data_IF_171287992639
#
_entry.id   IF_171287992639
#
_cell.length_a   1.000
_cell.length_b   1.000
_cell.length_c   1.000
_cell.angle_alpha   90.00
_cell.angle_beta   90.00
_cell.angle_gamma   90.00
#
_symmetry.space_group_name_H-M   'P 1'
#
loop_
_entity.id
_entity.type
_entity.pdbx_description
1 polymer ?
#
# COMPACT_ATOMS: atom_id res chain seq x y z
N UNK A 1 -14.47 -4.93 6.42
CA UNK A 1 -15.30 -5.71 7.07
C UNK A 1 -14.94 -5.56 7.98
N UNK A 2 -15.90 -5.38 9.18
CA UNK A 2 -15.30 -5.23 10.82
C UNK A 2 -16.45 -7.02 11.57
N UNK A 3 -15.49 -7.48 12.27
CA UNK A 3 -16.16 -8.52 13.39
C UNK A 3 -16.53 -8.10 14.74
N UNK A 4 -17.67 -7.65 15.19
CA UNK A 4 -17.43 -7.84 16.34
C UNK A 4 -18.45 -9.01 17.39
N UNK A 5 -17.26 -8.89 18.70
CA UNK A 5 -17.78 -9.86 19.59
C UNK A 5 -18.92 -9.32 20.79
N UNK A 6 -19.69 -9.89 20.47
CA UNK A 6 -21.43 -9.64 21.52
C UNK A 6 -20.77 -9.70 23.19
N UNK A 7 -19.49 -9.84 23.33
CA UNK A 7 -18.99 -10.10 24.86
C UNK A 7 -17.96 -9.23 24.93
N UNK A 8 -18.23 -7.91 24.49
CA UNK A 8 -17.08 -6.99 24.57
C UNK A 8 -17.82 -5.96 25.93
N UNK A 9 -16.79 -5.66 26.69
CA UNK A 9 -16.54 -5.19 28.30
C UNK A 9 -16.54 -3.51 27.61
N UNK A 10 -17.38 -3.11 27.12
CA UNK A 10 -17.55 -2.10 26.77
C UNK A 10 -19.13 -1.49 26.40
N UNK A 11 -19.19 -0.12 25.47
CA UNK A 11 -20.17 -0.25 25.11
C UNK A 11 -20.97 -1.12 24.35
N UNK A 12 -22.69 -1.46 24.89
CA UNK A 12 -23.12 -2.62 24.23
C UNK A 12 -22.83 -3.32 22.70
N UNK A 13 -22.18 -3.95 22.05
CA UNK A 13 -22.00 -4.55 20.92
C UNK A 13 -23.55 -3.82 19.98
N UNK A 14 -24.25 -3.36 20.37
CA UNK A 14 -25.47 -2.61 19.56
C UNK A 14 -25.05 -0.88 19.32
N UNK A 15 -24.59 -0.91 20.77
CA UNK A 15 -23.45 0.54 20.40
C UNK A 15 -22.94 1.11 19.86
N UNK A 16 -21.85 0.15 19.90
CA UNK A 16 -21.13 0.31 19.26
C UNK A 16 -21.50 0.30 17.57
N UNK A 17 -22.34 -0.73 17.11
CA UNK A 17 -22.57 -0.87 15.71
C UNK A 17 -23.80 0.65 15.40
N UNK A 18 -24.22 0.97 16.24
CA UNK A 18 -24.83 2.45 15.85
C UNK A 18 -23.73 3.56 15.57
N UNK A 19 -22.79 3.56 16.30
CA UNK A 19 -21.55 4.70 16.22
C UNK A 19 -21.01 4.14 14.85
N UNK A 20 -20.43 3.14 14.79
CA UNK A 20 -20.18 3.02 13.10
C UNK A 20 -20.85 3.18 12.21
N UNK A 21 -22.16 2.80 12.17
CA UNK A 21 -23.27 3.45 11.05
C UNK A 21 -23.33 4.87 11.31
N UNK A 22 -23.48 5.78 12.01
CA UNK A 22 -23.28 6.91 12.14
C UNK A 22 -22.18 7.94 11.30
N UNK A 23 -20.74 7.26 11.25
CA UNK A 23 -19.46 7.63 10.65
C UNK A 23 -19.63 7.23 9.39
N UNK A 24 -19.72 8.39 8.49
CA UNK A 24 -19.51 7.86 6.94
C UNK A 24 -18.37 7.07 6.38
N UNK A 25 -17.45 6.94 7.04
CA UNK A 25 -16.20 6.68 7.20
C UNK A 25 -16.48 4.87 6.87
N UNK A 26 -17.34 4.57 7.70
CA UNK A 26 -17.71 2.78 8.41
C UNK A 26 -19.13 2.82 7.79
N UNK A 27 -19.95 3.45 7.90
CA UNK A 27 -21.26 3.65 7.35
C UNK A 27 -21.30 1.91 6.73
N UNK A 28 -21.24 2.12 5.47
CA UNK A 28 -21.25 1.09 4.07
C UNK A 28 -20.08 0.02 4.77
N UNK A 29 -19.47 -0.48 5.37
CA UNK A 29 -18.44 -1.30 6.30
C UNK A 29 -19.23 -2.60 6.25
N UNK A 30 -19.86 -3.89 5.95
CA UNK A 30 -20.26 -5.25 6.06
C UNK A 30 -19.37 -5.53 7.75
N UNK A 31 -20.33 -5.45 8.81
CA UNK A 31 -20.54 -5.89 10.21
C UNK A 31 -20.87 -7.29 9.96
N UNK A 32 -19.94 -8.25 10.84
CA UNK A 32 -20.30 -9.43 11.44
C UNK A 32 -20.44 -9.20 12.71
N UNK A 33 -21.52 -9.62 13.51
CA UNK A 33 -21.97 -9.69 15.13
C UNK A 33 -21.42 -10.96 15.23
N UNK A 34 -20.85 -11.36 15.96
CA UNK A 34 -20.23 -12.98 16.55
C UNK A 34 -20.60 -13.09 18.34
N UNK A 35 -22.42 -13.49 18.50
CA UNK A 35 -22.65 -13.58 19.78
C UNK A 35 -23.03 -14.69 20.39
N UNK A 36 -22.72 -14.93 21.68
CA UNK A 36 -23.25 -16.42 22.29
C UNK A 36 -24.46 -16.84 21.75
N UNK A 37 -24.84 -18.04 22.27
CA UNK A 37 -25.86 -18.76 21.26
C UNK A 37 -27.24 -18.73 22.37
N UNK A 38 -27.14 -18.06 23.44
CA UNK A 38 -28.04 -17.56 24.09
C UNK A 38 -28.59 -15.98 23.58
N UNK A 39 -27.60 -15.26 23.14
CA UNK A 39 -27.84 -14.02 22.47
C UNK A 39 -28.55 -14.05 20.58
N UNK A 40 -28.42 -15.24 19.94
CA UNK A 40 -28.23 -14.95 18.93
C UNK A 40 -29.69 -14.34 18.43
N UNK A 41 -30.94 -14.75 18.68
CA UNK A 41 -32.12 -14.03 18.20
C UNK A 41 -32.30 -12.86 18.27
N UNK A 42 -31.84 -12.19 19.98
CA UNK A 42 -31.80 -10.65 19.96
C UNK A 42 -30.55 -9.92 19.08
N UNK A 43 -29.26 -10.71 18.84
CA UNK A 43 -28.65 -10.03 17.85
C UNK A 43 -29.28 -10.18 15.81
N UNK A 44 -30.37 -11.14 16.06
CA UNK A 44 -30.97 -11.26 14.72
C UNK A 44 -31.79 -10.46 14.47
N UNK A 45 -32.62 -9.97 15.16
CA UNK A 45 -33.08 -8.90 14.98
C UNK A 45 -32.92 -7.66 14.94
N UNK A 46 -31.47 -7.10 15.53
CA UNK A 46 -31.01 -6.08 15.46
C UNK A 46 -30.46 -6.04 13.71
N UNK A 47 -29.87 -6.92 13.06
CA UNK A 47 -29.25 -7.39 12.25
C UNK A 47 -30.15 -7.21 10.74
N UNK A 48 -31.25 -7.45 11.29
CA UNK A 48 -32.42 -7.18 10.24
C UNK A 48 -32.58 -5.61 9.93
N UNK A 49 -32.83 -4.91 10.86
CA UNK A 49 -33.02 -3.36 11.57
C UNK A 49 -31.55 -2.48 10.50
N UNK A 50 -30.49 -3.38 10.38
CA UNK A 50 -29.32 -2.49 10.52
C UNK A 50 -28.61 -3.31 8.84
N UNK A 51 -28.34 -1.92 8.24
CA UNK A 51 -28.03 -2.75 6.72
C UNK A 51 -26.55 -3.18 6.54
N UNK A 52 -26.19 -3.94 5.64
CA UNK A 52 -24.71 -4.99 5.89
C UNK A 52 -24.49 -5.25 6.96
N UNK A 53 -25.25 -5.75 7.95
CA UNK A 53 -24.93 -6.70 8.95
C UNK A 53 -25.43 -7.68 8.85
N UNK A 54 -24.89 -8.70 9.42
CA UNK A 54 -24.97 -9.76 9.86
C UNK A 54 -24.96 -10.78 11.26
N UNK A 55 -25.53 -11.28 11.97
CA UNK A 55 -25.76 -12.04 13.38
C UNK A 55 -25.15 -13.41 13.38
N UNK A 56 -24.46 -14.02 13.95
CA UNK A 56 -24.01 -16.00 13.64
C UNK A 56 -23.49 -15.97 15.06
N UNK A 57 -23.82 -17.65 15.76
CA UNK A 57 -23.04 -17.75 16.87
C UNK A 57 -21.66 -17.74 16.83
N UNK A 58 -21.35 -17.65 18.04
CA UNK A 58 -19.47 -17.46 18.17
C UNK A 58 -18.81 -18.65 17.61
N UNK A 59 -18.18 -18.19 16.68
CA UNK A 59 -17.04 -19.41 15.89
C UNK A 59 -16.41 -20.34 16.87
N UNK A 60 -16.64 -21.17 17.19
CA UNK A 60 -15.60 -22.63 18.19
C UNK A 60 -14.66 -23.39 17.00
N UNK A 61 -14.77 -22.85 15.46
CA UNK A 61 -13.77 -23.33 14.70
C UNK A 61 -13.32 -22.68 13.44
N UNK A 62 -12.31 -22.86 12.89
CA UNK A 62 -12.26 -22.35 11.79
C UNK A 62 -13.22 -22.87 10.47
N UNK A 63 -13.63 -23.37 10.30
CA UNK A 63 -14.97 -23.80 9.35
C UNK A 63 -16.19 -22.57 9.88
N UNK A 64 -16.30 -22.52 11.48
CA UNK A 64 -17.56 -22.11 11.70
C UNK A 64 -17.27 -20.15 11.42
N UNK A 65 -15.94 -19.89 11.40
CA UNK A 65 -15.10 -18.46 11.12
C UNK A 65 -15.27 -18.45 9.64
N UNK A 66 -15.20 -19.63 9.09
CA UNK A 66 -15.44 -18.96 7.29
C UNK A 66 -16.72 -19.20 7.02
N UNK A 67 -17.49 -19.49 7.44
CA UNK A 67 -18.63 -20.21 7.06
C UNK A 67 -19.72 -18.03 7.56
N UNK A 68 -19.04 -17.75 9.02
CA UNK A 68 -19.47 -16.49 9.45
C UNK A 68 -19.50 -15.52 8.21
N UNK A 69 -17.89 -15.68 8.22
CA UNK A 69 -17.44 -14.56 6.96
C UNK A 69 -18.20 -14.36 5.21
N UNK A 70 -18.15 -15.76 5.12
CA UNK A 70 -18.86 -15.72 3.77
C UNK A 70 -20.53 -15.54 3.98
N UNK A 71 -21.28 -15.45 4.99
CA UNK A 71 -22.70 -14.82 4.93
C UNK A 71 -22.74 -12.88 5.52
N UNK A 72 -21.32 -13.00 5.98
CA UNK A 72 -21.25 -11.06 6.24
C UNK A 72 -20.84 -10.79 5.33
N UNK A 73 -20.35 -11.36 3.99
CA UNK A 73 -20.39 -10.72 2.45
C UNK A 73 -20.78 -10.88 1.73
N UNK A 74 -21.91 -12.46 1.87
CA UNK A 74 -23.22 -12.03 0.92
C UNK A 74 -24.43 -10.56 1.82
N UNK A 75 -24.49 -10.70 2.72
CA UNK A 75 -25.49 -9.09 3.25
C UNK A 75 -24.72 -7.83 2.47
N UNK A 76 -23.81 -7.59 2.22
CA UNK A 76 -22.69 -6.72 1.74
C UNK A 76 -23.20 -6.58 0.09
N UNK A 77 -24.42 -7.27 -0.64
CA UNK A 77 -24.28 -7.25 -1.97
C UNK A 77 -24.05 -8.31 -2.71
N UNK A 78 -23.31 -9.13 -1.94
CA UNK A 78 -22.42 -10.30 -2.68
C UNK A 78 -21.49 -9.62 -3.68
N UNK A 79 -20.22 -9.43 -3.27
CA UNK A 79 -18.49 -9.55 -3.89
C UNK A 79 -17.89 -8.55 -3.20
N UNK A 80 -17.59 -9.18 -1.57
CA UNK A 80 -16.10 -8.44 -1.31
C UNK A 80 -15.00 -9.17 -2.67
N UNK A 81 -14.42 -8.72 -2.88
CA UNK A 81 -13.16 -9.07 -3.92
C UNK A 81 -12.25 -9.96 -3.85
N UNK A 82 -12.22 -10.90 -3.89
CA UNK A 82 -10.99 -11.92 -4.00
C UNK A 82 -10.23 -11.37 -3.19
N UNK A 83 -8.87 -11.84 -2.60
CA UNK A 83 -7.55 -11.07 -2.24
C UNK A 83 -6.96 -10.93 -3.66
N UNK A 84 -7.22 -11.50 -4.64
CA UNK A 84 -6.49 -11.52 -5.87
C UNK A 84 -7.12 -10.60 -7.19
N UNK A 85 -8.56 -10.91 -6.76
CA UNK A 85 -9.32 -9.64 -7.30
C UNK A 85 -9.42 -7.76 -7.41
N UNK A 86 -8.99 -7.82 -5.36
CA UNK A 86 -8.76 -6.70 -5.23
C UNK A 86 -7.06 -6.46 -5.33
N UNK A 87 -6.27 -7.23 -5.11
CA UNK A 87 -4.48 -6.93 -6.02
C UNK A 87 -4.34 -6.59 -7.32
N UNK A 88 -5.34 -7.64 -7.91
CA UNK A 88 -5.46 -7.08 -9.58
C UNK A 88 -5.74 -5.75 -9.39
N UNK A 89 -7.33 -5.08 -9.16
CA UNK A 89 -7.79 -3.84 -9.13
C UNK A 89 -6.42 -2.71 -8.69
N UNK A 90 -6.14 -2.99 -7.60
CA UNK A 90 -4.96 -2.00 -6.51
C UNK A 90 -3.75 -1.99 -7.99
N UNK A 91 -3.68 -2.62 -8.42
CA UNK A 91 -2.44 -2.75 -9.71
C UNK A 91 -3.03 -1.85 -10.88
N UNK A 92 -4.17 -1.99 -11.03
CA UNK A 92 -4.33 -1.00 -12.34
C UNK A 92 -5.00 -0.02 -11.91
N UNK A 93 -5.52 0.36 -10.81
CA UNK A 93 -5.43 1.87 -10.22
C UNK A 93 -3.95 2.40 -9.71
N UNK A 94 -2.74 1.82 -9.96
CA UNK A 94 -1.91 2.03 -9.82
C UNK A 94 -0.92 1.96 -10.70
N UNK A 95 -1.52 1.98 -12.01
CA UNK A 95 -1.44 1.72 -13.71
C UNK A 95 -2.09 3.24 -14.33
N UNK A 96 -2.91 3.21 -13.66
CA UNK A 96 -3.92 4.33 -13.78
C UNK A 96 -3.50 5.73 -13.42
N UNK A 97 -2.79 6.14 -12.22
CA UNK A 97 -2.05 6.87 -11.24
C UNK A 97 -1.22 6.81 -12.15
N UNK A 98 -0.08 6.08 -12.15
CA UNK A 98 1.26 5.97 -13.30
C UNK A 98 0.73 6.48 -14.63
N UNK A 99 -0.33 6.67 -15.35
CA UNK A 99 -0.19 7.21 -16.37
C UNK A 99 -0.31 8.72 -16.05
N UNK A 100 -1.79 9.11 -15.06
CA UNK A 100 -1.98 10.23 -14.92
C UNK A 100 -0.80 11.25 -14.59
N UNK A 101 -0.24 10.30 -13.72
CA UNK A 101 1.20 11.44 -13.42
C UNK A 101 2.30 11.63 -14.56
N UNK A 102 1.79 10.81 -15.57
CA UNK A 102 2.88 11.26 -16.62
C UNK A 102 2.47 12.36 -17.87
N UNK A 103 0.76 12.27 -17.68
CA UNK A 103 0.11 13.58 -18.14
C UNK A 103 -0.44 14.90 -17.97
N UNK A 104 0.20 15.18 -16.71
CA UNK A 104 -0.20 16.08 -15.64
C UNK A 104 -0.84 17.48 -16.28
N UNK A 105 -0.89 17.68 -17.51
CA UNK A 105 -1.17 18.43 -18.87
C UNK A 105 -3.06 18.34 -19.16
N UNK A 106 -3.11 16.70 -18.67
CA UNK A 106 -4.74 16.33 -19.23
C UNK A 106 -5.47 16.16 -17.88
N UNK A 107 -4.41 15.66 -16.76
CA UNK A 107 -5.27 15.35 -15.20
C UNK A 107 -5.14 16.44 -14.42
N UNK A 108 -5.33 18.00 -14.74
CA UNK A 108 -4.97 19.52 -13.84
C UNK A 108 -5.84 19.25 -12.49
N UNK A 109 -6.65 18.70 -12.58
CA UNK A 109 -7.61 18.93 -11.39
C UNK A 109 -7.21 17.86 -10.03
N UNK A 110 -6.25 17.05 -10.26
CA UNK A 110 -6.27 15.86 -9.15
C UNK A 110 -4.81 16.37 -8.72
N UNK A 111 -4.78 16.81 -7.53
CA UNK A 111 -3.27 16.68 -7.07
C UNK A 111 -3.02 15.44 -6.66
N UNK A 112 -2.10 14.96 -7.41
CA UNK A 112 -0.85 14.04 -7.67
C UNK A 112 -0.03 13.80 -7.10
N UNK A 113 0.46 14.74 -6.11
CA UNK A 113 1.45 15.08 -4.87
C UNK A 113 0.68 14.85 -3.42
N UNK A 114 -0.15 14.72 -3.77
CA UNK A 114 -1.12 14.29 -2.24
C UNK A 114 -0.88 12.96 -2.06
N UNK A 115 -0.87 12.50 -2.96
CA UNK A 115 -0.41 10.49 -2.98
C UNK A 115 0.91 9.95 -2.61
N UNK A 116 1.90 11.09 -2.62
CA UNK A 116 3.64 10.58 -2.61
C UNK A 116 3.23 9.60 -0.93
N UNK A 117 2.52 10.23 0.15
CA UNK A 117 3.18 9.35 1.52
C UNK A 117 2.48 8.09 1.32
N UNK A 118 1.14 7.78 0.73
CA UNK A 118 0.81 6.38 0.34
C UNK A 118 2.07 5.39 0.13
N UNK A 119 2.53 6.41 -1.62
CA UNK A 119 3.14 5.94 -2.07
C UNK A 119 4.42 5.25 -1.67
N UNK A 120 5.04 5.91 -1.08
CA UNK A 120 6.09 5.56 0.39
C UNK A 120 5.73 4.28 1.19
N UNK A 121 4.51 4.82 1.96
CA UNK A 121 4.38 3.47 2.52
C UNK A 121 4.29 2.33 2.47
N UNK A 122 3.73 2.28 0.40
CA UNK A 122 3.46 1.27 -0.01
C UNK A 122 4.30 0.42 -0.89
N UNK A 123 5.72 0.82 -0.45
CA UNK A 123 7.27 0.36 -0.28
C UNK A 123 7.22 -0.97 0.14
N UNK A 124 6.93 -0.96 1.37
CA UNK A 124 6.65 -2.18 2.23
C UNK A 124 5.77 -3.43 2.23
N UNK A 125 4.43 -3.04 0.92
CA UNK A 125 3.90 -4.00 0.82
C UNK A 125 4.18 -5.30 0.09
N UNK A 126 3.90 -6.47 0.11
CA UNK A 126 4.66 -7.42 -0.43
C UNK A 126 4.30 -7.73 -1.86
N UNK A 127 2.74 -7.22 -2.16
CA UNK A 127 2.12 -7.42 -3.69
C UNK A 127 2.16 -6.26 -4.15
N UNK A 128 2.18 -5.00 -3.82
CA UNK A 128 2.50 -3.42 -4.19
C UNK A 128 3.85 -2.55 -4.38
N UNK A 129 4.21 -3.36 -4.01
CA UNK A 129 5.70 -2.35 -3.79
C UNK A 129 6.81 -2.29 -4.74
N UNK A 130 6.53 -2.61 -5.79
CA UNK A 130 7.30 -2.91 -7.40
C UNK A 130 6.23 -1.72 -8.09
N UNK A 131 4.82 -1.92 -7.78
CA UNK A 131 4.49 -0.93 -8.39
C UNK A 131 4.06 0.55 -7.86
N UNK A 132 4.05 0.52 -6.74
CA UNK A 132 4.69 1.88 -5.76
C UNK A 132 5.75 2.46 -6.18
N UNK A 133 6.99 1.68 -6.40
CA UNK A 133 8.40 2.49 -6.98
C UNK A 133 8.51 2.56 -8.06
N UNK A 134 7.72 1.98 -9.16
CA UNK A 134 7.29 2.96 -10.16
C UNK A 134 6.39 3.94 -10.44
N UNK A 135 5.83 4.23 -9.73
CA UNK A 135 4.83 5.38 -9.39
C UNK A 135 5.42 6.68 -8.86
N UNK A 136 6.37 6.28 -7.79
CA UNK A 136 7.26 7.05 -7.06
C UNK A 136 8.51 7.35 -8.11
N UNK A 137 9.10 6.69 -8.99
CA UNK A 137 9.81 6.92 -10.21
C UNK A 137 9.62 8.27 -11.06
N UNK A 138 7.95 7.91 -11.58
CA UNK A 138 6.92 8.66 -12.68
C UNK A 138 7.24 10.16 -11.47
N UNK A 139 6.82 10.56 -10.71
CA UNK A 139 6.75 11.97 -9.57
C UNK A 139 7.87 12.52 -9.66
N UNK A 140 9.09 11.64 -8.97
CA UNK A 140 10.36 11.92 -9.07
C UNK A 140 10.80 13.14 -8.72
N UNK A 141 10.03 13.23 -7.16
CA UNK A 141 10.36 14.33 -6.06
C UNK A 141 11.28 14.37 -5.33
N UNK A 142 11.96 14.94 -4.37
CA UNK A 142 13.03 14.73 -3.50
C UNK A 142 12.56 13.78 -2.58
N UNK A 143 11.46 13.82 -1.78
CA UNK A 143 10.87 12.78 -1.30
C UNK A 143 10.97 11.24 -2.17
N UNK A 144 10.22 11.36 -3.15
CA UNK A 144 10.06 10.30 -3.92
C UNK A 144 11.69 9.23 -4.17
N UNK A 145 12.57 10.34 -4.71
CA UNK A 145 14.25 9.85 -4.71
C UNK A 145 14.32 9.35 -3.06
N UNK A 146 14.45 10.07 -2.29
CA UNK A 146 15.06 9.51 -0.39
C UNK A 146 14.21 8.34 -0.37
N UNK A 147 13.34 7.78 -0.75
CA UNK A 147 12.58 6.63 -0.26
C UNK A 147 12.97 5.39 -1.53
N UNK A 148 12.91 5.95 -2.25
CA UNK A 148 13.50 4.68 -2.99
C UNK A 148 15.39 4.53 -3.29
N UNK A 149 16.50 5.46 -2.81
CA UNK A 149 17.12 5.05 -2.20
C UNK A 149 17.30 4.46 -0.87
N UNK A 150 16.19 5.04 0.06
CA UNK A 150 16.36 3.93 1.26
C UNK A 150 15.91 2.85 1.16
N UNK A 151 14.96 2.32 0.48
CA UNK A 151 14.79 0.64 -0.13
C UNK A 151 15.79 0.54 -0.50
N UNK A 152 16.45 0.69 -1.12
CA UNK A 152 17.51 0.50 -1.70
C UNK A 152 19.00 -0.13 -1.16
N UNK A 153 18.96 0.45 -0.29
CA UNK A 153 19.84 0.28 0.69
C UNK A 153 19.76 -0.21 2.31
N UNK A 154 18.35 -0.77 2.26
CA UNK A 154 17.81 -1.51 3.19
C UNK A 154 17.55 -3.03 3.23
N UNK A 155 18.30 -4.04 3.69
CA UNK A 155 18.60 -5.51 3.28
C UNK A 155 17.40 -6.24 3.88
N UNK A 156 16.48 -5.50 4.66
CA UNK A 156 15.16 -5.83 5.19
C UNK A 156 14.32 -6.56 4.05
N UNK A 157 14.49 -5.26 2.64
CA UNK A 157 13.50 -5.94 1.60
C UNK A 157 14.02 -6.29 0.90
N UNK A 158 13.29 -7.36 0.00
CA UNK A 158 13.83 -8.24 -1.01
C UNK A 158 14.57 -7.87 -2.31
N UNK A 159 15.45 -8.31 -2.48
CA UNK A 159 16.28 -7.77 -3.89
C UNK A 159 15.80 -7.60 -4.89
N UNK A 160 14.64 -8.21 -5.12
CA UNK A 160 13.74 -8.36 -6.10
C UNK A 160 13.09 -6.53 -6.50
N UNK A 161 12.48 -6.59 -5.23
CA UNK A 161 12.07 -4.72 -5.03
C UNK A 161 13.33 -3.73 -5.24
N UNK A 162 14.24 -4.27 -4.29
CA UNK A 162 15.20 -3.08 -4.21
C UNK A 162 16.18 -2.80 -5.50
N UNK A 163 15.75 -3.98 -6.64
CA UNK A 163 16.48 -4.00 -7.91
C UNK A 163 15.22 -2.94 -8.66
N UNK A 164 13.84 -2.79 -8.56
CA UNK A 164 13.06 -1.99 -8.92
C UNK A 164 12.71 -0.95 -8.70
N UNK A 165 13.15 -0.53 -7.36
CA UNK A 165 13.36 0.84 -6.78
C UNK A 165 14.27 1.44 -7.75
N UNK A 166 15.71 0.91 -8.06
CA UNK A 166 17.24 0.88 -8.42
C UNK A 166 16.24 1.81 -9.88
N UNK A 167 15.91 0.96 -10.99
CA UNK A 167 15.18 1.18 -12.35
C UNK A 167 13.96 2.33 -11.67
N UNK A 168 13.07 2.41 -10.94
CA UNK A 168 12.73 3.65 -10.71
C UNK A 168 13.43 4.91 -10.00
N UNK A 169 14.48 4.68 -9.83
CA UNK A 169 15.22 5.78 -9.64
C UNK A 169 16.02 6.67 -10.90
N UNK A 170 16.61 5.51 -11.86
CA UNK A 170 16.88 5.81 -12.26
C UNK A 170 15.95 6.71 -13.70
N UNK A 171 14.63 6.36 -13.76
CA UNK A 171 13.53 7.39 -14.09
C UNK A 171 13.57 8.45 -13.40
N UNK A 172 13.30 8.52 -12.29
CA UNK A 172 13.07 9.67 -11.31
C UNK A 172 14.52 11.00 -11.71
N UNK A 173 15.48 10.41 -11.95
CA UNK A 173 16.69 11.51 -11.96
C UNK A 173 16.78 11.27 -13.73
N UNK A 174 16.44 10.96 -14.52
CA UNK A 174 15.93 11.36 -16.01
C UNK A 174 15.30 12.42 -16.31
N UNK A 175 14.18 12.27 -15.27
CA UNK A 175 12.59 12.88 -15.53
C UNK A 175 13.91 14.77 -14.88
N UNK A 176 13.70 14.47 -13.64
CA UNK A 176 13.74 15.86 -12.58
C UNK A 176 15.20 16.28 -12.17
N UNK A 177 16.15 15.62 -12.66
CA UNK A 177 17.76 15.73 -12.47
C UNK A 177 17.69 15.19 -10.77
N UNK A 178 18.96 15.16 -10.36
CA UNK A 178 19.50 14.10 -9.05
C UNK A 178 18.89 15.63 -8.18
N UNK A 179 17.79 15.08 -7.04
CA UNK A 179 17.38 15.99 -6.33
C UNK A 179 17.77 15.83 -4.85
N UNK A 180 18.85 14.71 -4.38
CA UNK A 180 19.50 14.14 -3.36
C UNK A 180 20.59 14.96 -2.89
N UNK A 181 20.67 15.40 -1.51
CA UNK A 181 21.97 16.08 -0.77
C UNK A 181 23.08 15.03 -0.78
N UNK A 182 24.24 15.88 -0.93
CA UNK A 182 25.38 15.35 -0.48
C UNK A 182 25.23 14.19 0.73
N UNK A 183 24.54 14.38 1.58
CA UNK A 183 24.66 13.43 2.90
C UNK A 183 23.61 12.29 2.68
N UNK A 184 22.74 12.06 1.73
CA UNK A 184 22.16 11.03 1.34
C UNK A 184 22.97 10.27 0.16
N UNK A 185 23.91 10.91 -0.73
CA UNK A 185 24.60 9.99 -1.85
C UNK A 185 25.61 9.91 -0.88
N UNK A 186 26.42 10.34 0.00
CA UNK A 186 27.77 9.85 0.41
C UNK A 186 27.13 8.09 1.66
N UNK A 187 25.90 8.38 1.81
CA UNK A 187 25.87 7.09 2.69
C UNK A 187 25.36 6.00 1.96
N UNK A 188 25.14 5.96 0.37
CA UNK A 188 25.20 4.82 -0.19
C UNK A 188 26.48 4.41 -0.96
N UNK A 189 27.46 5.19 -0.96
CA UNK A 189 29.09 4.82 -0.88
C UNK A 189 29.45 4.08 0.45
N UNK A 190 28.93 4.96 1.60
CA UNK A 190 29.12 4.10 3.26
C UNK A 190 28.47 2.60 2.97
N UNK A 191 27.42 2.53 2.27
CA UNK A 191 26.49 0.95 2.64
C UNK A 191 27.65 0.13 1.34
N UNK A 192 28.06 0.56 0.19
CA UNK A 192 28.70 -0.24 -0.56
C UNK A 192 29.89 -0.89 -0.19
N UNK A 193 30.48 0.50 0.62
CA UNK A 193 32.20 0.01 1.16
C UNK A 193 31.99 -0.91 2.49
N UNK A 194 30.80 -1.03 3.28
CA UNK A 194 30.57 -1.91 3.95
C UNK A 194 30.43 -3.09 3.98
N UNK A 195 30.07 -3.16 2.54
CA UNK A 195 29.60 -4.38 1.97
C UNK A 195 31.00 -5.11 1.68
N UNK A 196 30.84 -6.06 2.23
CA UNK A 196 32.01 -7.32 2.08
C UNK A 196 32.06 -8.42 0.87
N UNK A 197 32.84 -8.82 0.08
CA UNK A 197 32.98 -9.33 -1.39
C UNK A 197 31.82 -10.68 -1.59
N UNK A 198 31.45 -11.00 0.16
CA UNK A 198 30.79 -11.97 0.07
C UNK A 198 29.25 -12.43 -0.72
N UNK A 199 28.50 -11.08 -0.69
CA UNK A 199 27.57 -10.91 -1.39
C UNK A 199 27.49 -10.36 -2.88
N UNK A 200 27.90 -11.04 -4.10
CA UNK A 200 27.65 -10.50 -5.48
C UNK A 200 26.87 -9.47 -5.94
N UNK A 201 25.54 -10.38 -5.15
CA UNK A 201 23.86 -10.08 -6.20
C UNK A 201 24.05 -8.53 -5.13
N UNK A 202 24.36 -8.38 -3.85
CA UNK A 202 24.44 -6.73 -3.34
C UNK A 202 25.22 -6.14 -3.74
N UNK A 203 25.88 -6.83 -4.10
CA UNK A 203 27.44 -5.68 -4.58
C UNK A 203 26.80 -5.09 -6.04
N UNK A 204 26.54 -6.19 -6.99
CA UNK A 204 26.08 -5.60 -8.22
C UNK A 204 24.69 -4.68 -8.22
N UNK A 205 23.93 -4.66 -7.33
CA UNK A 205 22.91 -3.36 -6.92
C UNK A 205 23.31 -2.50 -6.65
N UNK A 206 24.39 -2.36 -5.72
CA UNK A 206 24.82 -0.83 -4.84
C UNK A 206 25.57 -0.21 -6.31
N UNK A 207 26.19 -0.99 -6.77
CA UNK A 207 27.20 -0.55 -7.74
C UNK A 207 26.27 0.40 -8.99
N UNK A 208 24.94 -0.50 -9.16
CA UNK A 208 24.12 0.34 -10.03
C UNK A 208 23.57 1.59 -9.71
N UNK A 209 23.14 1.36 -8.31
CA UNK A 209 22.91 2.59 -7.79
C UNK A 209 23.89 3.62 -7.86
N UNK A 210 24.99 3.08 -7.22
CA UNK A 210 26.12 4.67 -7.94
C UNK A 210 26.15 5.27 -8.51
N UNK A 211 26.36 4.03 -10.25
CA UNK A 211 26.20 3.99 -11.05
C UNK A 211 25.21 5.15 -11.57
N UNK A 212 23.50 5.24 -11.08
CA UNK A 212 22.49 6.31 -11.15
C UNK A 212 22.71 7.04 -11.09
N UNK A 213 23.20 7.19 -9.75
CA UNK A 213 23.87 8.79 -9.18
C UNK A 213 25.09 9.69 -9.64
N UNK A 214 25.82 8.86 -10.09
CA UNK A 214 27.11 9.14 -10.77
C UNK A 214 27.06 9.90 -11.80
N UNK A 215 26.32 9.38 -13.16
CA UNK A 215 26.13 9.29 -14.34
C UNK A 215 24.33 9.71 -14.62
N UNK A 216 23.91 10.76 -14.24
CA UNK A 216 22.58 10.94 -14.90
C UNK A 216 22.54 11.60 -16.13
N UNK A 217 21.78 10.29 -16.84
CA UNK A 217 21.83 10.31 -18.35
C UNK A 217 21.49 11.74 -18.91
N UNK A 218 20.80 12.68 -18.11
CA UNK A 218 20.41 14.15 -18.64
C UNK A 218 21.74 15.23 -18.18
N UNK A 219 23.08 15.26 -18.29
CA UNK A 219 23.84 16.32 -18.26
C UNK A 219 24.24 15.91 -19.61
N UNK A 220 23.96 15.67 -20.85
CA UNK A 220 24.41 15.39 -22.05
C UNK A 220 23.73 16.46 -23.00
N UNK A 221 22.45 17.15 -22.90
CA UNK A 221 21.92 17.84 -23.75
C UNK A 221 21.59 19.66 -22.93
N UNK A 222 21.81 20.39 -22.75
CA UNK A 222 21.99 21.62 -22.95
C UNK A 222 22.61 22.01 -24.12
N UNK A 223 22.41 22.08 -25.09
CA UNK A 223 23.23 23.15 -26.09
C UNK A 223 22.63 24.57 -25.47
N UNK A 224 24.00 25.09 -25.07
CA UNK A 224 23.90 26.52 -24.89
C UNK A 224 23.48 27.47 -26.58
N UNK A 225 22.15 27.91 -26.09
CA UNK A 225 22.52 30.03 -26.90
C UNK A 225 20.97 30.37 -26.36
#
# INVERSE_FOLDING_TARGET
>A
MILLSGSIDGPESYELLQQLRRDPRTAEIPIGLAVRLEHLDRARRIARDEPRTYAFPWPHSTEFVRLGLDEVAAVSGGRVPSLDERVRQSREAMGLLAEAMMRPDVYVFEDLYAQEEMLVELLTSPTLGADAARALGVLATPASQRALVATIGDPVYPLALRNECVGALENAIDRRGLLLTTREIRRAYDLRNDLGQESAEELALLDRLLDALEFPSGASSRPGS
#
